data_IF_625810221887
#
_entry.id   IF_625810221887
#
_cell.length_a   1.000
_cell.length_b   1.000
_cell.length_c   1.000
_cell.angle_alpha   90.00
_cell.angle_beta   90.00
_cell.angle_gamma   90.00
#
_symmetry.space_group_name_H-M   'P 1'
#
loop_
_entity.id
_entity.type
_entity.pdbx_description
1 polymer ?
#
# COMPACT_ATOMS: atom_id res chain seq x y z
N UNK A 1 14.23 25.80 -14.85
CA UNK A 1 14.71 25.21 -14.37
C UNK A 1 13.42 24.98 -13.54
N UNK A 2 12.11 24.03 -14.41
CA UNK A 2 10.73 23.47 -13.48
C UNK A 2 11.14 22.87 -11.86
N UNK A 3 10.79 24.10 -10.90
CA UNK A 3 10.94 23.27 -9.47
C UNK A 3 10.29 22.31 -9.45
N UNK A 4 10.54 21.20 -9.14
CA UNK A 4 10.02 19.87 -8.72
C UNK A 4 9.31 19.85 -7.45
N UNK A 5 7.99 19.73 -7.52
CA UNK A 5 7.09 19.60 -5.71
C UNK A 5 8.08 18.29 -5.74
N UNK A 6 7.28 18.59 -4.16
CA UNK A 6 7.69 17.21 -3.44
C UNK A 6 6.80 16.18 -4.09
N UNK A 7 5.25 16.46 -3.88
CA UNK A 7 4.26 15.74 -3.94
C UNK A 7 3.01 16.04 -5.43
N UNK A 8 2.23 15.12 -5.72
CA UNK A 8 1.36 15.43 -6.47
C UNK A 8 0.69 16.40 -5.86
N UNK A 9 -0.17 17.95 -6.83
CA UNK A 9 -0.78 18.64 -5.92
C UNK A 9 -1.41 18.49 -7.27
N UNK A 10 -1.52 18.56 -8.49
CA UNK A 10 -2.18 18.90 -9.89
C UNK A 10 -2.09 17.23 -10.74
N UNK A 11 -2.97 17.25 -10.96
CA UNK A 11 -3.43 15.93 -12.50
C UNK A 11 -4.69 16.35 -13.32
N UNK A 12 -4.37 16.32 -14.60
CA UNK A 12 -5.10 16.33 -15.17
C UNK A 12 -5.44 15.58 -16.65
N UNK A 13 -6.08 14.91 -16.95
CA UNK A 13 -6.58 14.07 -17.91
C UNK A 13 -7.36 14.91 -19.09
N UNK A 14 -7.19 15.11 -20.14
CA UNK A 14 -7.70 15.47 -21.32
C UNK A 14 -8.61 14.27 -22.13
N UNK A 15 -9.66 14.58 -22.45
CA UNK A 15 -10.46 13.10 -23.45
C UNK A 15 -10.19 11.47 -23.00
N UNK A 16 -10.65 11.49 -21.43
CA UNK A 16 -10.80 10.05 -21.02
C UNK A 16 -11.30 9.78 -21.68
N UNK A 17 -11.17 8.33 -22.48
CA UNK A 17 -12.24 7.45 -23.49
C UNK A 17 -13.15 8.48 -24.14
N UNK A 18 -12.60 9.18 -25.05
CA UNK A 18 -12.48 9.90 -25.76
C UNK A 18 -13.73 11.16 -25.34
N UNK A 19 -14.03 11.01 -23.80
CA UNK A 19 -15.38 11.76 -23.86
C UNK A 19 -15.43 12.67 -22.59
N UNK A 20 -14.31 12.32 -21.29
CA UNK A 20 -14.66 12.72 -20.13
C UNK A 20 -13.27 13.63 -19.97
N UNK A 21 -13.26 15.01 -19.23
CA UNK A 21 -12.19 15.85 -19.01
C UNK A 21 -12.21 15.64 -17.67
N UNK A 22 -11.07 15.21 -17.02
CA UNK A 22 -10.96 15.15 -15.47
C UNK A 22 -9.56 16.05 -14.91
N UNK A 23 -10.19 16.98 -14.01
CA UNK A 23 -9.39 18.06 -13.81
C UNK A 23 -9.10 18.02 -11.32
N UNK A 24 -8.10 17.35 -11.55
CA UNK A 24 -7.83 17.64 -10.03
C UNK A 24 -6.61 18.31 -9.95
N UNK A 25 -7.24 19.80 -8.93
CA UNK A 25 -6.54 20.96 -8.79
C UNK A 25 -5.53 21.09 -7.51
N UNK A 26 -6.20 20.00 -6.40
CA UNK A 26 -5.95 20.57 -5.02
C UNK A 26 -5.72 19.19 -4.70
N UNK A 27 -4.85 18.31 -4.74
CA UNK A 27 -4.49 17.04 -4.29
C UNK A 27 -3.57 17.86 -2.97
N UNK A 28 -4.28 17.36 -2.07
CA UNK A 28 -3.62 16.84 -0.21
C UNK A 28 -2.02 16.55 -0.31
N UNK A 29 -0.89 16.82 0.49
CA UNK A 29 0.07 16.42 0.56
C UNK A 29 0.14 15.49 1.41
N UNK A 30 -0.78 15.03 1.90
CA UNK A 30 -1.01 13.59 3.10
C UNK A 30 -1.98 12.82 2.59
N UNK A 31 -3.21 12.44 2.71
CA UNK A 31 -4.31 11.73 2.25
C UNK A 31 -4.92 12.70 1.54
N UNK A 32 -5.56 11.10 -0.21
CA UNK A 32 -6.31 11.72 -0.83
C UNK A 32 -7.54 10.71 -1.32
N UNK A 33 -8.54 10.18 -0.99
CA UNK A 33 -9.71 9.34 -1.08
C UNK A 33 -10.63 9.68 -2.29
N UNK A 34 -10.57 8.63 -3.17
CA UNK A 34 -11.34 9.12 -4.25
C UNK A 34 -12.39 8.33 -4.61
N UNK A 35 -13.34 8.53 -4.59
CA UNK A 35 -14.88 8.13 -4.37
C UNK A 35 -15.81 8.28 -5.44
N UNK A 36 -16.51 7.03 -5.78
CA UNK A 36 -17.31 6.93 -7.52
C UNK A 36 -18.14 5.79 -6.96
N UNK A 37 -19.33 5.77 -8.19
CA UNK A 37 -19.67 4.50 -8.35
C UNK A 37 -18.76 3.49 -9.17
N UNK A 38 -19.39 2.54 -9.21
CA UNK A 38 -18.57 1.33 -10.07
C UNK A 38 -18.49 1.63 -11.48
N UNK A 39 -17.59 1.24 -12.08
CA UNK A 39 -17.12 1.90 -13.39
C UNK A 39 -17.15 3.41 -13.96
N UNK A 40 -17.01 3.69 -12.61
CA UNK A 40 -16.76 5.81 -13.12
C UNK A 40 -15.64 6.13 -13.59
N UNK A 41 -14.42 5.03 -13.43
CA UNK A 41 -13.28 5.12 -13.64
C UNK A 41 -12.28 5.60 -12.97
N UNK A 42 -12.25 5.15 -11.58
CA UNK A 42 -11.70 5.26 -10.67
C UNK A 42 -10.04 4.88 -10.75
N UNK A 43 -9.81 3.59 -11.08
CA UNK A 43 -8.91 2.61 -11.77
C UNK A 43 -8.65 3.14 -12.40
N UNK A 44 -8.99 3.58 -13.49
CA UNK A 44 -8.28 3.98 -14.75
C UNK A 44 -7.59 5.77 -14.36
N UNK A 45 -7.98 6.04 -13.46
CA UNK A 45 -7.39 7.82 -13.37
C UNK A 45 -6.24 7.59 -12.40
N UNK A 46 -6.53 5.87 -11.28
CA UNK A 46 -5.36 5.93 -11.10
C UNK A 46 -4.08 5.15 -11.81
N UNK A 47 -4.09 4.49 -12.59
CA UNK A 47 -3.77 3.52 -13.45
C UNK A 47 -3.05 4.80 -15.17
N UNK A 48 -3.58 6.09 -14.92
CA UNK A 48 -2.82 7.38 -16.20
C UNK A 48 -2.00 8.30 -15.25
N UNK A 49 -2.38 8.25 -13.35
CA UNK A 49 -1.51 8.96 -12.73
C UNK A 49 -0.35 7.99 -12.67
N UNK A 50 -0.33 6.93 -12.18
CA UNK A 50 1.09 6.00 -12.35
C UNK A 50 1.62 5.59 -13.70
N UNK A 51 0.99 5.70 -14.85
CA UNK A 51 1.65 5.82 -15.82
C UNK A 51 2.93 7.09 -16.56
N UNK A 52 1.91 7.94 -15.79
CA UNK A 52 2.43 9.40 -16.51
C UNK A 52 3.66 9.80 -15.26
N UNK A 53 3.79 9.35 -13.78
CA UNK A 53 4.75 10.08 -13.52
C UNK A 53 5.96 8.81 -13.03
N UNK A 54 5.83 7.23 -13.83
CA UNK A 54 6.74 6.43 -13.87
C UNK A 54 6.99 6.24 -15.29
N UNK A 55 6.66 7.49 -16.38
CA UNK A 55 7.36 7.20 -17.44
C UNK A 55 6.44 6.15 -18.43
N UNK A 56 5.75 5.10 -18.21
CA UNK A 56 5.21 4.29 -18.66
C UNK A 56 4.22 4.48 -19.97
N UNK A 57 4.28 4.08 -21.31
CA UNK A 57 3.21 4.43 -22.50
C UNK A 57 2.07 4.59 -21.97
N UNK A 58 1.15 5.41 -21.62
CA UNK A 58 -0.09 5.38 -22.35
C UNK A 58 -0.96 4.97 -23.29
N UNK A 59 -1.75 4.18 -23.17
CA UNK A 59 -2.63 3.39 -24.72
C UNK A 59 -3.30 4.76 -24.91
N UNK A 60 -2.83 5.22 -26.25
CA UNK A 60 -3.65 6.66 -26.86
C UNK A 60 -5.25 6.60 -26.47
N UNK A 61 -5.72 5.40 -26.68
CA UNK A 61 -7.04 5.37 -26.79
C UNK A 61 -7.68 5.96 -25.40
N UNK A 62 -7.09 5.56 -24.82
CA UNK A 62 -7.58 5.74 -23.31
C UNK A 62 -7.74 7.15 -22.95
N UNK A 63 -6.90 8.44 -23.03
CA UNK A 63 -6.89 9.42 -23.21
C UNK A 63 -5.88 10.16 -24.19
N UNK A 64 -6.41 11.20 -24.48
CA UNK A 64 -5.80 12.34 -25.41
C UNK A 64 -3.81 13.05 -24.81
N UNK A 65 -4.48 13.16 -23.99
CA UNK A 65 -2.96 14.14 -23.37
C UNK A 65 -3.68 13.97 -21.46
N UNK A 66 -2.56 13.85 -21.41
CA UNK A 66 -2.12 13.68 -19.64
C UNK A 66 -0.96 15.11 -19.25
N UNK A 67 -1.48 15.56 -18.29
CA UNK A 67 -0.43 16.92 -17.19
C UNK A 67 -0.48 16.59 -16.15
N UNK A 68 0.50 17.11 -15.45
CA UNK A 68 0.70 16.95 -13.81
C UNK A 68 1.57 17.79 -13.37
N UNK A 69 1.85 18.01 -12.39
CA UNK A 69 3.11 18.74 -11.12
C UNK A 69 4.29 18.39 -11.93
N UNK A 70 5.59 18.64 -12.04
CA UNK A 70 6.77 17.83 -11.46
C UNK A 70 6.88 17.28 -10.34
N UNK A 71 7.35 16.03 -10.04
CA UNK A 71 7.28 15.58 -8.80
C UNK A 71 8.66 15.27 -8.46
N UNK A 72 9.51 15.15 -7.31
CA UNK A 72 10.63 14.85 -7.13
C UNK A 72 10.76 13.29 -6.34
N UNK A 73 9.24 12.61 -5.59
CA UNK A 73 9.22 12.03 -4.93
C UNK A 73 8.82 10.87 -5.86
N UNK A 74 9.32 9.10 -5.61
CA UNK A 74 8.51 8.31 -6.56
C UNK A 74 7.39 7.84 -6.54
N UNK A 75 6.68 7.18 -7.82
CA UNK A 75 4.75 6.85 -7.27
C UNK A 75 5.42 5.65 -7.19
N UNK A 76 4.60 4.78 -6.11
CA UNK A 76 4.64 3.24 -5.82
C UNK A 76 2.46 2.90 -6.21
N UNK A 77 2.70 2.01 -7.11
CA UNK A 77 1.33 1.38 -6.74
C UNK A 77 0.86 0.44 -6.52
N UNK A 78 0.08 -0.14 -5.59
CA UNK A 78 -0.62 -1.14 -4.95
C UNK A 78 -1.71 -1.46 -5.25
N UNK A 79 -1.86 -2.53 -6.41
CA UNK A 79 -3.40 -2.92 -7.17
C UNK A 79 -4.24 -3.92 -5.72
N UNK A 80 -5.24 -3.68 -5.51
CA UNK A 80 -6.19 -5.13 -5.03
C UNK A 80 -5.80 -5.88 -5.87
N UNK A 81 -5.57 -7.50 -5.18
CA UNK A 81 -5.44 -8.69 -6.08
C UNK A 81 -6.85 -9.59 -6.35
N UNK A 82 -7.57 -8.79 -6.86
CA UNK A 82 -8.57 -9.85 -6.71
C UNK A 82 -9.10 -11.24 -7.55
N UNK A 83 -7.98 -11.62 -7.75
CA UNK A 83 -8.03 -11.98 -9.32
C UNK A 83 -7.36 -14.19 -8.55
N UNK A 84 -8.65 -14.86 -8.40
CA UNK A 84 -8.19 -16.34 -8.08
C UNK A 84 -6.59 -16.87 -9.20
N UNK A 85 -5.98 -17.20 -8.73
CA UNK A 85 -4.76 -17.74 -9.81
C UNK A 85 -5.06 -18.83 -10.78
N UNK A 86 -5.42 -18.77 -11.61
CA UNK A 86 -6.21 -19.69 -12.72
C UNK A 86 -6.17 -21.35 -12.02
N UNK A 87 -7.10 -21.52 -11.57
CA UNK A 87 -7.27 -23.22 -10.54
C UNK A 87 -6.64 -24.36 -11.66
N UNK A 88 -6.59 -24.26 -12.29
CA UNK A 88 -6.03 -25.01 -13.62
C UNK A 88 -4.29 -25.18 -13.65
N UNK A 89 -3.43 -24.29 -13.22
CA UNK A 89 -2.19 -23.98 -13.09
C UNK A 89 -2.19 -24.14 -12.22
N UNK A 90 -1.10 -25.00 -11.04
CA UNK A 90 -0.54 -24.78 -10.23
C UNK A 90 0.76 -23.36 -9.65
N UNK A 91 0.49 -22.47 -10.25
CA UNK A 91 0.90 -20.87 -10.37
C UNK A 91 0.68 -20.42 -8.99
N UNK A 92 1.48 -19.71 -8.21
CA UNK A 92 1.51 -19.07 -7.23
C UNK A 92 0.50 -17.77 -7.59
N UNK A 93 -0.15 -17.66 -6.23
CA UNK A 93 -0.50 -16.26 -6.28
C UNK A 93 0.25 -15.07 -6.62
N UNK A 94 0.00 -14.17 -7.41
CA UNK A 94 0.97 -13.09 -7.61
C UNK A 94 1.29 -12.21 -5.89
N UNK A 95 0.31 -12.05 -4.94
CA UNK A 95 0.20 -11.41 -4.05
C UNK A 95 1.12 -12.21 -3.52
N UNK A 96 1.02 -13.20 -3.23
CA UNK A 96 2.50 -13.99 -2.38
C UNK A 96 3.35 -14.13 -3.14
N UNK A 97 3.70 -13.80 -4.57
CA UNK A 97 5.01 -13.87 -5.01
C UNK A 97 5.59 -12.29 -4.70
N UNK A 98 5.12 -11.69 -4.67
CA UNK A 98 5.19 -9.84 -4.22
C UNK A 98 6.22 -9.72 -2.88
N UNK A 99 4.80 -10.57 -2.02
CA UNK A 99 5.39 -10.70 -0.66
C UNK A 99 6.36 -11.02 -0.54
N UNK A 100 6.30 -12.76 -1.15
CA UNK A 100 7.81 -13.29 -1.04
C UNK A 100 9.07 -12.47 -1.91
N UNK A 101 8.86 -11.75 -2.78
CA UNK A 101 10.04 -10.67 -3.25
C UNK A 101 10.60 -9.65 -2.01
N UNK A 102 9.66 -8.69 -1.28
CA UNK A 102 9.37 -7.81 -0.63
C UNK A 102 10.21 -8.23 0.50
N UNK A 103 9.70 -9.52 0.92
CA UNK A 103 10.45 -10.63 2.79
C UNK A 103 11.59 -11.29 2.47
N UNK A 104 12.27 -11.94 1.44
CA UNK A 104 12.72 -12.66 1.45
C UNK A 104 13.97 -12.23 0.10
N UNK A 105 13.88 -11.35 -0.19
CA UNK A 105 14.77 -11.03 -1.16
C UNK A 105 15.39 -11.80 -2.82
N UNK A 106 13.78 -12.39 -3.20
CA UNK A 106 13.71 -13.06 -4.62
C UNK A 106 13.74 -12.00 -5.52
N UNK A 107 13.84 -11.07 -5.77
CA UNK A 107 13.42 -9.73 -6.59
C UNK A 107 14.63 -8.54 -6.42
N UNK A 108 13.72 -7.65 -7.81
CA UNK A 108 14.36 -6.57 -8.14
C UNK A 108 14.31 -5.53 -6.69
N UNK A 109 14.76 -5.18 -6.05
CA UNK A 109 14.58 -4.01 -5.16
C UNK A 109 14.61 -4.20 -3.60
N UNK A 110 14.58 -3.24 -2.61
CA UNK A 110 14.95 -3.66 -0.99
C UNK A 110 14.17 -4.20 -0.27
N UNK A 111 14.76 -5.70 -0.06
CA UNK A 111 13.20 -6.64 1.10
C UNK A 111 13.86 -6.22 2.43
N UNK A 112 12.72 -6.59 3.50
CA UNK A 112 12.85 -6.61 4.60
C UNK A 112 14.07 -7.31 4.94
N UNK A 113 14.40 -7.88 4.50
CA UNK A 113 15.85 -8.65 5.21
C UNK A 113 16.55 -7.73 5.05
N UNK A 114 16.49 -7.02 3.25
CA UNK A 114 18.10 -5.94 3.24
C UNK A 114 17.71 -4.80 4.36
N UNK A 115 16.99 -4.36 4.22
CA UNK A 115 16.80 -2.86 5.22
C UNK A 115 17.20 -3.77 6.69
N UNK A 116 16.95 -4.84 7.25
CA UNK A 116 17.31 -5.33 8.52
C UNK A 116 19.23 -5.50 8.63
N UNK A 117 19.72 -6.08 7.35
CA UNK A 117 20.63 -6.17 7.14
C UNK A 117 21.27 -4.89 7.05
N UNK A 118 20.97 -3.61 7.51
CA UNK A 118 21.80 -2.36 7.04
C UNK A 118 22.16 -2.45 8.81
N UNK A 119 21.39 -3.05 9.42
CA UNK A 119 22.49 -2.67 11.02
C UNK A 119 23.71 -3.38 11.03
N UNK A 120 23.99 -4.55 9.85
CA UNK A 120 25.41 -4.67 9.93
C UNK A 120 26.47 -3.73 9.91
N UNK A 121 25.93 -3.47 8.62
CA UNK A 121 26.56 -2.53 7.57
C UNK A 121 27.18 -0.51 7.88
N UNK A 122 25.95 -0.82 8.91
CA UNK A 122 25.99 0.67 9.35
C UNK A 122 25.62 0.94 11.10
N UNK A 123 26.43 0.30 11.77
CA UNK A 123 26.36 0.53 13.34
C UNK A 123 25.96 1.03 13.97
N UNK A 124 26.10 2.64 13.33
CA UNK A 124 25.95 3.67 13.99
C UNK A 124 24.46 4.05 13.55
N UNK A 125 23.62 3.08 12.70
CA UNK A 125 22.10 3.47 12.41
C UNK A 125 21.06 2.43 12.80
N UNK A 126 21.82 1.51 13.91
CA UNK A 126 22.00 0.04 13.93
C UNK A 126 20.33 0.41 14.92
N UNK A 127 20.17 0.84 16.14
CA UNK A 127 19.31 1.70 16.84
C UNK A 127 17.90 2.37 15.98
N UNK A 128 18.26 3.27 15.34
CA UNK A 128 16.96 3.95 14.62
C UNK A 128 16.40 2.86 13.94
N UNK A 129 17.26 1.82 12.96
CA UNK A 129 17.05 0.59 12.28
C UNK A 129 15.93 -0.28 13.41
N UNK A 130 16.68 -0.49 14.07
CA UNK A 130 15.81 -1.54 15.33
C UNK A 130 14.65 -0.94 15.40
N UNK A 131 14.35 0.55 16.42
CA UNK A 131 13.07 0.98 16.46
C UNK A 131 12.25 1.16 15.28
N UNK A 132 12.83 1.23 14.13
CA UNK A 132 11.48 1.45 12.92
C UNK A 132 11.19 -0.26 13.02
N UNK A 133 11.86 -1.21 12.75
CA UNK A 133 11.45 -3.07 12.83
C UNK A 133 10.44 -3.35 14.18
N UNK A 134 10.94 -2.49 15.57
CA UNK A 134 9.69 -2.25 16.58
C UNK A 134 8.57 -1.73 16.40
N UNK A 135 8.13 -0.42 15.87
CA UNK A 135 6.95 -0.29 15.27
C UNK A 135 6.39 -0.45 14.49
N UNK A 136 6.96 -1.18 13.46
CA UNK A 136 6.27 -1.84 12.51
C UNK A 136 5.84 -3.29 12.88
N UNK A 137 6.76 -3.95 13.38
CA UNK A 137 6.47 -4.96 13.87
C UNK A 137 5.26 -4.66 15.19
N UNK A 138 4.80 -3.70 15.62
CA UNK A 138 3.95 -3.50 16.38
C UNK A 138 2.66 -2.85 16.11
N UNK A 139 2.97 -2.11 14.60
CA UNK A 139 1.56 -1.81 13.44
C UNK A 139 1.22 -3.47 13.11
N UNK A 140 1.86 -4.32 12.14
CA UNK A 140 1.36 -5.35 11.93
C UNK A 140 0.49 -6.48 13.15
N UNK A 141 1.15 -6.52 13.84
CA UNK A 141 0.64 -7.69 15.16
C UNK A 141 -0.68 -6.78 15.26
N UNK A 142 -1.18 -5.51 15.32
CA UNK A 142 -2.20 -4.62 15.79
C UNK A 142 -3.37 -5.32 14.83
N UNK A 143 -2.81 -5.58 13.32
CA UNK A 143 -4.10 -6.10 12.29
C UNK A 143 -3.89 -7.77 12.74
N UNK A 144 -2.45 -8.65 12.99
CA UNK A 144 -2.87 -10.25 12.60
C UNK A 144 -3.30 -10.76 14.34
N UNK A 145 -2.92 -9.50 15.47
CA UNK A 145 -3.62 -9.71 16.61
C UNK A 145 -4.69 -10.63 16.98
N UNK A 146 -5.37 -9.68 15.57
CA UNK A 146 -7.11 -9.97 15.94
C UNK A 146 -7.30 -11.45 15.01
N UNK A 147 -6.46 -12.55 14.67
CA UNK A 147 -7.00 -13.11 13.64
C UNK A 147 -5.96 -14.35 14.82
N UNK A 148 -5.33 -14.29 15.33
CA UNK A 148 -4.13 -15.12 16.72
C UNK A 148 -3.55 -15.23 15.99
N UNK A 149 -2.76 -14.32 15.11
CA UNK A 149 -1.82 -14.25 14.40
C UNK A 149 -0.28 -13.44 14.81
N UNK A 150 1.17 -13.28 14.57
CA UNK A 150 2.04 -12.70 15.18
C UNK A 150 3.42 -13.22 14.04
N UNK A 151 4.05 -11.59 13.72
CA UNK A 151 5.41 -11.74 12.99
C UNK A 151 6.05 -11.55 14.10
N UNK A 152 7.41 -12.19 13.95
CA UNK A 152 8.45 -11.59 15.21
C UNK A 152 9.91 -12.02 14.21
N UNK A 153 10.85 -11.54 15.16
CA UNK A 153 12.20 -12.52 14.92
C UNK A 153 12.33 -13.42 15.70
N UNK A 154 12.85 -14.08 15.18
CA UNK A 154 13.13 -16.11 15.81
C UNK A 154 14.48 -15.81 16.03
N UNK A 155 15.06 -15.63 17.75
CA UNK A 155 16.31 -15.28 18.11
C UNK A 155 17.27 -16.36 17.43
N UNK A 156 16.88 -17.13 17.45
CA UNK A 156 17.84 -18.61 16.67
C UNK A 156 18.55 -18.31 15.67
N UNK A 157 17.52 -17.98 14.53
CA UNK A 157 17.84 -18.14 13.20
C UNK A 157 17.40 -16.77 12.35
N UNK A 158 17.35 -16.12 13.33
CA UNK A 158 17.70 -14.61 13.18
C UNK A 158 16.73 -14.25 12.05
N UNK A 159 15.52 -14.69 11.55
CA UNK A 159 14.52 -14.81 10.50
C UNK A 159 13.31 -14.14 10.77
N UNK A 160 12.96 -13.48 10.05
CA UNK A 160 11.68 -12.99 9.81
C UNK A 160 10.35 -14.38 10.46
N UNK A 161 9.49 -14.92 11.23
CA UNK A 161 8.62 -15.66 11.45
C UNK A 161 7.43 -15.25 11.73
N UNK A 162 6.24 -16.31 11.31
CA UNK A 162 4.83 -15.72 11.65
C UNK A 162 4.84 -16.96 12.66
N UNK A 163 3.64 -16.65 13.67
CA UNK A 163 3.11 -17.50 14.37
C UNK A 163 1.45 -17.72 14.78
N UNK A 164 0.98 -18.45 14.58
CA UNK A 164 -0.44 -18.44 15.52
C UNK A 164 -0.54 -18.85 16.89
N UNK A 165 -1.21 -18.56 17.63
CA UNK A 165 -1.29 -18.69 19.22
C UNK A 165 -2.97 -19.53 18.89
N UNK A 166 -3.16 -20.33 19.55
CA UNK A 166 -4.31 -21.25 20.00
C UNK A 166 -4.51 -20.48 21.43
N UNK A 167 -6.14 -20.24 21.56
CA UNK A 167 -6.46 -19.60 22.88
C UNK A 167 -7.15 -20.80 23.47
N UNK A 168 -7.05 -20.95 24.73
CA UNK A 168 -8.19 -21.52 25.99
C UNK A 168 -9.06 -20.00 26.30
N UNK A 169 -10.33 -19.91 26.30
CA UNK A 169 -10.31 -18.11 26.90
C UNK A 169 -9.73 -17.13 26.63
N UNK A 170 -8.82 -16.80 27.45
CA UNK A 170 -7.40 -15.48 27.63
C UNK A 170 -6.39 -16.33 27.49
N UNK A 171 -6.14 -17.12 27.33
CA UNK A 171 -4.68 -17.80 27.94
C UNK A 171 -4.30 -18.50 26.49
N UNK A 172 -2.78 -18.40 26.44
CA UNK A 172 -2.41 -18.90 24.88
C UNK A 172 -1.64 -20.36 25.51
N UNK A 173 -2.52 -21.10 24.84
CA UNK A 173 -2.09 -22.65 25.45
C UNK A 173 -0.79 -23.21 24.48
N UNK A 174 -0.62 -22.56 22.82
CA UNK A 174 0.34 -23.04 22.17
C UNK A 174 0.52 -22.08 21.02
N UNK A 175 1.36 -21.93 20.58
CA UNK A 175 2.35 -21.13 19.56
C UNK A 175 3.11 -21.49 18.33
N UNK A 176 2.13 -21.81 17.40
CA UNK A 176 2.75 -22.61 16.45
C UNK A 176 3.50 -21.46 15.18
N UNK A 177 4.73 -22.13 14.85
CA UNK A 177 5.38 -21.62 13.66
C UNK A 177 4.42 -21.33 12.23
N UNK A 178 4.11 -20.79 11.47
CA UNK A 178 3.45 -20.72 10.41
C UNK A 178 4.65 -20.37 9.39
N UNK A 179 4.08 -20.78 8.02
CA UNK A 179 4.44 -20.40 6.87
C UNK A 179 3.52 -19.09 6.27
N UNK A 180 4.19 -18.56 5.20
CA UNK A 180 3.30 -17.01 4.64
C UNK A 180 2.29 -17.45 3.67
N UNK A 181 2.56 -19.03 3.30
CA UNK A 181 1.17 -19.08 2.56
C UNK A 181 -0.05 -19.79 3.57
N UNK A 182 -0.18 -19.89 4.54
CA UNK A 182 -0.93 -19.96 5.82
C UNK A 182 -1.65 -18.80 6.05
N UNK A 183 -1.13 -17.64 5.70
CA UNK A 183 -2.18 -16.60 5.87
C UNK A 183 -3.12 -16.30 4.94
N UNK A 184 -4.36 -15.97 5.62
CA UNK A 184 -5.51 -15.59 4.71
C UNK A 184 -4.95 -14.24 3.47
N UNK A 185 -5.44 -13.84 2.61
CA UNK A 185 -5.91 -13.36 1.20
C UNK A 185 -5.85 -11.45 2.13
N UNK A 186 -6.26 -11.40 3.09
CA UNK A 186 -6.73 -10.38 3.77
C UNK A 186 -5.26 -9.86 4.76
N UNK A 187 -4.96 -11.28 5.00
CA UNK A 187 -3.30 -11.12 5.97
C UNK A 187 -2.19 -10.48 5.00
N UNK A 188 -2.05 -11.40 3.74
CA UNK A 188 -1.20 -10.89 2.95
C UNK A 188 -1.37 -9.64 2.18
N UNK A 189 -2.46 -9.26 2.09
CA UNK A 189 -2.50 -7.66 1.21
C UNK A 189 -2.48 -7.16 2.77
N UNK A 190 -2.87 -6.84 3.73
CA UNK A 190 -2.43 -5.97 4.76
C UNK A 190 -1.01 -5.97 4.77
N UNK A 191 -0.37 -7.33 4.91
CA UNK A 191 0.94 -7.42 5.30
C UNK A 191 2.06 -6.69 3.79
N UNK A 192 1.31 -6.91 2.91
CA UNK A 192 1.89 -6.23 1.37
C UNK A 192 1.97 -4.89 1.60
N UNK A 193 0.73 -4.14 1.69
CA UNK A 193 0.87 -2.86 1.82
C UNK A 193 1.83 -2.06 3.16
N UNK A 194 1.73 -2.42 4.19
CA UNK A 194 2.78 -2.10 5.67
C UNK A 194 4.03 -2.23 5.15
N UNK A 195 4.30 -3.68 4.63
CA UNK A 195 6.07 -3.68 3.91
C UNK A 195 6.06 -2.89 3.62
N UNK A 196 5.62 -2.69 2.11
CA UNK A 196 5.66 -1.55 0.86
C UNK A 196 6.25 -0.23 2.01
N UNK A 197 5.38 0.15 2.75
CA UNK A 197 5.27 1.50 3.34
C UNK A 197 6.41 1.52 4.25
N UNK A 198 6.90 0.91 4.76
CA UNK A 198 7.82 0.54 6.09
C UNK A 198 9.42 0.75 4.83
N UNK A 199 9.49 0.18 3.87
CA UNK A 199 10.53 0.12 2.87
C UNK A 199 10.89 1.52 2.47
N UNK A 200 9.97 2.22 2.49
CA UNK A 200 10.17 3.72 1.91
C UNK A 200 10.99 4.63 2.81
N UNK A 201 11.22 3.89 4.35
CA UNK A 201 12.40 4.30 5.10
C UNK A 201 12.21 6.18 5.50
N UNK A 202 10.71 6.22 5.88
CA UNK A 202 10.52 7.43 5.86
C UNK A 202 10.85 8.40 4.78
N UNK A 203 10.62 8.13 3.53
CA UNK A 203 11.28 9.38 3.18
C UNK A 203 10.00 9.48 2.14
N UNK A 204 9.94 10.44 1.51
CA UNK A 204 9.08 10.84 0.46
C UNK A 204 8.16 10.43 -0.23
N UNK A 205 7.31 9.96 -0.47
CA UNK A 205 6.55 8.72 -1.55
C UNK A 205 5.35 9.31 -1.95
N UNK A 206 4.67 8.94 -2.92
CA UNK A 206 3.59 8.95 -3.70
C UNK A 206 2.97 7.33 -3.68
N UNK A 207 2.19 7.01 -2.67
CA UNK A 207 1.50 5.50 -2.79
C UNK A 207 0.12 5.39 -3.53
N UNK A 208 -0.46 5.29 -4.09
CA UNK A 208 -1.19 4.86 -5.03
C UNK A 208 -1.81 3.41 -4.38
N UNK A 209 -2.81 3.35 -4.19
CA UNK A 209 -4.03 2.41 -4.01
C UNK A 209 -5.11 1.71 -4.43
N UNK A 210 -5.22 0.53 -4.90
CA UNK A 210 -6.70 0.80 -6.07
C UNK A 210 -7.83 -0.42 -4.68
N UNK A 211 -8.69 0.31 -4.19
CA UNK A 211 -9.42 -0.48 -3.31
C UNK A 211 -8.61 -1.09 -2.27
N UNK A 212 -8.19 -0.88 -1.91
CA UNK A 212 -6.86 -1.29 -1.12
C UNK A 212 -8.11 -2.41 0.27
N UNK A 213 -9.16 -2.69 0.59
CA UNK A 213 -10.38 -2.68 1.41
C UNK A 213 -10.78 -4.19 1.23
N UNK A 214 -11.01 -4.44 -0.17
CA UNK A 214 -12.00 -5.87 -0.51
C UNK A 214 -11.71 -6.61 -0.24
N UNK A 215 -10.31 -7.35 0.22
CA UNK A 215 -9.91 -8.85 1.45
C UNK A 215 -10.13 -8.25 2.66
N UNK A 216 -10.15 -6.69 3.06
CA UNK A 216 -9.75 -6.65 4.75
C UNK A 216 -11.17 -6.58 5.76
N UNK A 217 -10.68 -7.31 6.98
CA UNK A 217 -11.76 -6.72 7.78
C UNK A 217 -12.06 -5.43 8.09
N UNK A 218 -13.50 -5.51 8.40
CA UNK A 218 -13.84 -3.79 8.92
C UNK A 218 -12.70 -3.40 9.82
N UNK A 219 -12.65 -4.03 10.47
CA UNK A 219 -11.84 -3.07 12.10
C UNK A 219 -10.47 -2.70 11.50
N UNK A 220 -9.94 -3.47 9.96
CA UNK A 220 -8.82 -3.02 9.74
C UNK A 220 -8.23 -2.00 8.62
N UNK A 221 -9.70 -2.19 7.53
CA UNK A 221 -10.26 -0.61 7.16
C UNK A 221 -10.52 0.22 7.87
N UNK A 222 -10.81 0.79 8.95
CA UNK A 222 -10.77 1.84 9.97
C UNK A 222 -9.15 2.53 9.88
N UNK A 223 -8.87 1.60 10.74
CA UNK A 223 -7.27 1.75 10.85
C UNK A 223 -5.87 2.03 9.72
N UNK A 224 -6.98 1.77 8.74
CA UNK A 224 -5.56 1.51 7.91
C UNK A 224 -4.48 2.77 7.46
N UNK A 225 -5.31 3.79 7.51
CA UNK A 225 -4.78 5.30 6.78
C UNK A 225 -4.00 5.60 8.00
N UNK A 226 -3.97 5.70 9.54
CA UNK A 226 -3.61 5.86 10.33
C UNK A 226 -2.39 5.05 10.82
N UNK A 227 -2.68 3.69 10.38
CA UNK A 227 -1.36 3.00 10.57
C UNK A 227 -0.26 2.47 9.59
N UNK A 228 -0.55 3.37 8.35
CA UNK A 228 0.42 3.50 7.03
C UNK A 228 0.86 5.31 7.19
N UNK A 229 0.16 6.01 8.12
CA UNK A 229 1.04 7.34 7.82
C UNK A 229 1.87 7.31 9.14
N UNK A 230 1.66 6.23 10.20
CA UNK A 230 2.30 5.98 11.50
C UNK A 230 3.86 5.13 10.78
N UNK A 231 3.76 4.68 9.86
CA UNK A 231 4.75 4.38 9.40
C UNK A 231 6.04 5.03 8.28
N UNK A 232 4.90 5.83 7.76
CA UNK A 232 6.03 6.94 7.01
C UNK A 232 4.52 8.28 6.65
N UNK A 233 5.13 9.23 7.91
CA UNK A 233 4.46 10.31 7.69
C UNK A 233 5.25 11.32 6.77
N UNK A 234 5.82 11.00 5.59
CA UNK A 234 6.19 11.27 4.42
C UNK A 234 5.63 11.20 3.27
N UNK A 235 4.41 9.87 3.01
CA UNK A 235 3.98 9.32 2.03
C UNK A 235 2.90 9.86 1.60
N UNK A 236 2.62 10.77 0.68
CA UNK A 236 1.02 10.91 0.43
C UNK A 236 0.60 9.52 -0.44
N UNK A 237 -0.65 9.75 0.17
CA UNK A 237 -1.66 8.93 0.10
C UNK A 237 -2.96 9.43 -1.16
N UNK A 238 -3.02 8.29 -1.95
CA UNK A 238 -3.78 8.64 -3.24
C UNK A 238 -4.73 7.38 -3.02
N UNK A 239 -6.18 7.20 -2.90
CA UNK A 239 -6.26 5.62 -2.69
C UNK A 239 -7.75 6.00 -3.26
N UNK A 240 -7.97 4.92 -4.18
CA UNK A 240 -9.58 4.66 -4.39
C UNK A 240 -10.20 3.72 -3.16
N UNK A 241 -11.90 3.98 -2.89
CA UNK A 241 -12.44 2.89 -1.89
C UNK A 241 -14.31 3.05 -2.65
N UNK A 242 -14.41 1.89 -2.06
CA UNK A 242 -16.36 1.90 -2.18
C UNK A 242 -16.68 1.93 -0.86
N UNK A 243 -15.75 1.46 0.14
CA UNK A 243 -16.38 1.20 1.79
C UNK A 243 -16.15 2.78 1.78
N UNK A 244 -16.99 2.97 3.04
CA UNK A 244 -17.07 3.89 3.72
C UNK A 244 -16.19 4.22 5.19
N UNK A 245 -16.30 2.62 5.71
CA UNK A 245 -15.59 2.54 7.05
C UNK A 245 -13.71 2.59 6.63
N UNK A 246 -12.99 2.99 4.67
CA UNK A 246 -11.75 3.47 5.46
C UNK A 246 -11.78 4.77 5.57
N UNK A 247 -12.92 5.82 5.41
CA UNK A 247 -13.15 6.94 5.76
C UNK A 247 -13.33 7.58 7.21
N UNK A 248 -14.49 7.30 7.66
CA UNK A 248 -15.34 7.43 8.69
C UNK A 248 -15.01 7.84 10.10
N UNK A 249 -13.62 7.36 10.11
CA UNK A 249 -13.00 7.77 11.31
C UNK A 249 -11.72 8.85 10.65
N UNK A 250 -12.22 9.83 10.81
CA UNK A 250 -11.51 10.82 10.51
C UNK A 250 -10.50 11.35 9.56
N UNK A 251 -11.05 11.10 7.89
CA UNK A 251 -10.73 11.44 6.86
C UNK A 251 -11.45 11.71 5.93
N UNK A 252 -12.84 12.67 6.42
CA UNK A 252 -14.12 13.04 5.57
C UNK A 252 -13.66 13.99 4.71
N UNK A 253 -13.30 14.88 5.27
CA UNK A 253 -12.39 16.10 4.80
C UNK A 253 -11.47 15.75 3.45
N UNK A 254 -11.03 14.28 3.53
CA UNK A 254 -9.82 14.27 2.23
C UNK A 254 -10.35 13.36 1.76
N UNK A 255 -11.85 13.11 1.11
CA UNK A 255 -12.82 12.53 0.46
C UNK A 255 -12.89 13.81 -0.53
N UNK A 256 -13.10 13.05 -2.36
CA UNK A 256 -13.29 13.53 -3.46
C UNK A 256 -14.11 12.82 -4.39
N UNK A 257 -14.98 13.35 -4.54
CA UNK A 257 -15.84 12.01 -5.77
C UNK A 257 -15.27 12.42 -7.17
N UNK A 258 -15.06 11.48 -8.03
CA UNK A 258 -14.76 11.46 -9.35
C UNK A 258 -15.42 12.17 -9.94
N UNK A 259 -16.68 12.50 -9.99
CA UNK A 259 -17.73 13.05 -10.70
C UNK A 259 -17.49 14.58 -10.54
N UNK A 260 -17.03 14.92 -9.23
CA UNK A 260 -16.63 16.40 -9.02
C UNK A 260 -15.24 17.04 -10.00
N UNK A 261 -14.38 15.76 -10.09
CA UNK A 261 -13.00 16.19 -11.17
C UNK A 261 -13.51 16.48 -12.37
N UNK A 262 -14.93 16.49 -12.93
CA UNK A 262 -15.46 16.03 -14.42
C UNK A 262 -15.38 17.69 -14.55
N UNK A 263 -14.68 18.23 -15.93
CA UNK A 263 -14.79 19.70 -16.45
C UNK A 263 -16.04 19.88 -17.52
N UNK A 264 -17.16 20.53 -16.81
CA UNK A 264 -18.50 20.48 -17.52
C UNK A 264 -18.48 21.44 -18.20
#
# INVERSE_FOLDING_TARGET
MEIAYKYIQRFQVVRMWGRINLHWADLNNDVNILVGINGSGKTTLLNLIHDYYTGQKTKKEIAESLSGNAISSPVTYIRSFDIPANAKKKTESILLQDLKNIINQNGEGTSFFDYRMKMLNFPQEADKIRKRIETYFQVVNSFLGETNKEISIDPQSNSLVFLIKRLEGMQVITEDKIQLEQLSSGEKQILLILTTVFLQEEKPNVLLMDEPEISLHIGWQDKLIEKLRLLNPQCQLILTTHSPNIFVNGWEDKIIFIEDLEDR
#
